data_IF_702489751742
#
_entry.id   IF_702489751742
#
_cell.length_a   1.000
_cell.length_b   1.000
_cell.length_c   1.000
_cell.angle_alpha   90.00
_cell.angle_beta   90.00
_cell.angle_gamma   90.00
#
_symmetry.space_group_name_H-M   'P 1'
#
loop_
_entity.id
_entity.type
_entity.pdbx_description
1 polymer ?
#
# COMPACT_ATOMS: atom_id res chain seq x y z
N UNK A 1 30.84 15.65 -14.04
CA UNK A 1 31.08 14.75 -12.88
C UNK A 1 30.96 13.23 -13.42
N UNK A 2 31.63 12.41 -13.88
CA UNK A 2 31.64 11.13 -14.08
C UNK A 2 31.83 10.61 -13.09
N UNK A 3 31.10 9.25 -12.42
CA UNK A 3 31.00 8.41 -10.95
C UNK A 3 29.98 8.69 -10.34
N UNK A 4 29.14 9.45 -10.55
CA UNK A 4 27.64 9.74 -10.05
C UNK A 4 26.89 9.24 -10.67
N UNK A 5 26.46 7.61 -10.82
CA UNK A 5 25.45 6.59 -11.09
C UNK A 5 26.13 5.44 -11.26
N UNK A 6 27.42 4.60 -11.07
CA UNK A 6 28.10 3.34 -11.24
C UNK A 6 27.56 2.55 -10.78
N UNK A 7 26.88 3.00 -8.74
CA UNK A 7 25.92 2.30 -8.71
C UNK A 7 24.78 2.76 -8.64
N UNK A 8 24.32 2.42 -10.13
CA UNK A 8 23.07 2.16 -10.52
C UNK A 8 22.47 1.02 -9.52
N UNK A 9 21.81 1.32 -8.48
CA UNK A 9 21.51 0.49 -7.91
C UNK A 9 20.54 -0.72 -8.72
N UNK A 10 21.13 -2.20 -9.20
CA UNK A 10 20.55 -2.59 -9.77
C UNK A 10 19.60 -3.14 -9.21
N UNK A 11 19.34 -3.09 -7.81
CA UNK A 11 18.12 -3.91 -7.21
C UNK A 11 17.76 -2.45 -6.04
N UNK A 12 16.93 -2.56 -5.90
CA UNK A 12 16.20 -1.56 -5.05
C UNK A 12 16.33 -2.24 -3.54
N UNK A 13 15.92 -3.12 -3.12
CA UNK A 13 16.19 -3.62 -1.75
C UNK A 13 17.67 -3.53 -1.57
N UNK A 14 18.46 -3.47 -2.11
CA UNK A 14 19.99 -3.53 -1.66
C UNK A 14 20.43 -1.88 -1.63
N UNK A 15 19.40 -0.86 -2.29
CA UNK A 15 19.39 0.53 -2.07
C UNK A 15 19.06 0.71 -0.42
N UNK A 16 17.63 0.20 -0.01
CA UNK A 16 17.47 0.33 1.66
C UNK A 16 18.68 -0.18 2.41
N UNK A 17 18.88 -1.68 2.09
CA UNK A 17 19.80 -2.24 3.20
C UNK A 17 21.22 -1.60 3.15
N UNK A 18 21.41 -0.88 2.33
CA UNK A 18 22.69 0.05 2.15
C UNK A 18 22.59 1.36 2.95
N UNK A 19 21.50 2.10 2.65
CA UNK A 19 21.05 3.45 3.15
C UNK A 19 20.57 3.26 4.71
N UNK A 20 19.76 2.20 4.89
CA UNK A 20 19.13 2.24 5.89
C UNK A 20 18.86 0.93 6.79
N UNK A 21 19.85 0.03 6.31
CA UNK A 21 20.09 -1.19 7.08
C UNK A 21 18.71 -2.38 6.46
N UNK A 22 18.91 -3.49 7.08
CA UNK A 22 18.03 -4.54 7.62
C UNK A 22 16.52 -3.93 7.79
N UNK A 23 16.63 -2.51 8.48
CA UNK A 23 15.39 -2.19 9.31
C UNK A 23 14.71 -1.50 7.80
N UNK A 24 14.93 -0.75 7.12
CA UNK A 24 14.05 0.08 6.32
C UNK A 24 13.47 -0.45 5.08
N UNK A 25 14.88 -1.96 4.64
CA UNK A 25 14.25 -3.03 4.16
C UNK A 25 13.14 -3.45 4.47
N UNK A 26 12.94 -4.04 5.71
CA UNK A 26 11.87 -4.13 6.61
C UNK A 26 10.60 -3.05 6.78
N UNK A 27 10.86 -2.61 6.49
CA UNK A 27 9.74 -1.43 6.94
C UNK A 27 8.89 -1.02 5.13
N UNK A 28 9.96 -1.47 4.48
CA UNK A 28 9.76 -0.95 2.93
C UNK A 28 8.52 -1.88 2.43
N UNK A 29 9.37 -3.71 2.72
CA UNK A 29 8.18 -4.59 2.10
C UNK A 29 7.13 -4.69 3.19
N UNK A 30 6.93 -4.30 4.41
CA UNK A 30 6.03 -4.30 5.41
C UNK A 30 4.66 -3.57 4.84
N UNK A 31 5.53 -2.42 4.14
CA UNK A 31 4.15 -1.32 3.25
C UNK A 31 3.52 -2.21 2.21
N UNK A 32 4.26 -2.86 1.33
CA UNK A 32 3.27 -3.36 0.59
C UNK A 32 2.86 -4.68 1.11
N UNK A 33 2.88 -5.93 1.81
CA UNK A 33 2.46 -6.29 2.30
C UNK A 33 1.27 -6.34 3.32
N UNK A 34 1.44 -4.79 3.84
CA UNK A 34 0.33 -4.23 4.25
C UNK A 34 -0.82 -3.98 4.13
N UNK A 35 -0.67 -3.13 2.14
CA UNK A 35 -1.82 -2.73 1.90
C UNK A 35 -2.33 -3.70 0.72
N UNK A 36 -1.67 -4.69 0.77
CA UNK A 36 -2.03 -5.62 -0.47
C UNK A 36 -2.88 -6.45 0.75
N UNK A 37 -2.60 -6.76 1.92
CA UNK A 37 -3.64 -7.77 2.67
C UNK A 37 -4.73 -7.27 3.23
N UNK A 38 -4.70 -5.39 3.21
CA UNK A 38 -5.56 -4.98 3.94
C UNK A 38 -6.66 -5.23 2.82
N UNK A 39 -6.67 -4.82 1.55
CA UNK A 39 -7.32 -4.75 0.26
C UNK A 39 -7.83 -6.13 -0.50
N UNK A 40 -6.68 -7.52 0.21
CA UNK A 40 -7.09 -8.79 0.14
C UNK A 40 -8.43 -9.02 0.89
N UNK A 41 -8.20 -9.00 2.37
CA UNK A 41 -9.24 -9.12 3.71
C UNK A 41 -10.62 -8.35 3.19
N UNK A 42 -10.35 -7.17 2.75
CA UNK A 42 -11.19 -6.40 2.07
C UNK A 42 -12.75 -6.67 1.05
N UNK A 43 -11.64 -7.85 0.05
CA UNK A 43 -12.68 -8.51 -0.64
C UNK A 43 -13.61 -9.58 0.06
N UNK A 44 -13.85 -10.02 1.10
CA UNK A 44 -14.18 -11.15 1.54
C UNK A 44 -15.66 -9.76 2.15
N UNK A 45 -15.70 -8.60 2.42
CA UNK A 45 -16.38 -8.07 2.94
C UNK A 45 -17.41 -7.30 2.14
N UNK A 46 -16.90 -6.92 0.61
CA UNK A 46 -17.89 -6.07 -0.62
C UNK A 46 -18.57 -6.82 -1.41
N UNK A 47 -18.68 -8.68 -0.51
CA UNK A 47 -19.64 -9.34 -1.83
C UNK A 47 -18.96 -9.84 -3.07
N UNK A 48 -19.36 -10.37 -3.87
CA UNK A 48 -18.60 -11.54 -5.28
C UNK A 48 -19.06 -10.57 -6.41
N UNK A 49 -19.88 -9.75 -6.56
CA UNK A 49 -20.37 -9.28 -8.01
C UNK A 49 -20.76 -7.96 -8.23
N UNK A 50 -19.48 -7.12 -7.33
CA UNK A 50 -19.74 -5.49 -7.17
C UNK A 50 -18.87 -4.57 -8.17
N UNK A 51 -19.25 -3.66 -8.83
CA UNK A 51 -18.50 -2.63 -9.07
C UNK A 51 -17.26 -2.13 -8.36
N UNK A 52 -17.78 -2.30 -7.55
CA UNK A 52 -17.06 -1.96 -5.87
C UNK A 52 -15.27 -2.76 -5.63
N UNK A 53 -15.14 -3.69 -6.53
CA UNK A 53 -14.32 -4.88 -6.46
C UNK A 53 -13.49 -4.00 -8.04
N UNK A 54 -13.41 -3.11 -8.50
CA UNK A 54 -12.63 -2.94 -9.12
C UNK A 54 -11.35 -2.11 -9.14
N UNK A 55 -11.64 -1.21 -8.30
CA UNK A 55 -10.99 -0.24 -7.79
C UNK A 55 -9.98 -0.85 -6.85
N UNK A 56 -9.81 -1.87 -5.74
CA UNK A 56 -8.90 -2.83 -5.20
C UNK A 56 -8.48 -3.49 -5.86
N UNK A 57 -9.11 -4.25 -6.96
CA UNK A 57 -8.41 -5.30 -7.68
C UNK A 57 -7.23 -4.41 -8.71
N UNK A 58 -7.75 -3.70 -9.41
CA UNK A 58 -6.89 -2.22 -10.11
C UNK A 58 -5.63 -2.15 -9.26
N UNK A 59 -5.63 -1.34 -7.98
CA UNK A 59 -4.77 -0.88 -7.19
C UNK A 59 -3.40 -2.13 -6.33
N UNK A 60 -4.44 -3.46 -6.08
CA UNK A 60 -3.62 -4.69 -5.94
C UNK A 60 -2.91 -5.54 -6.88
N UNK A 61 -3.47 -4.98 -8.00
CA UNK A 61 -2.02 -5.71 -9.50
C UNK A 61 -1.31 -4.58 -9.70
N UNK A 62 -2.04 -3.30 -9.37
CA UNK A 62 -0.74 -1.49 -9.67
C UNK A 62 0.20 -1.99 -8.89
N UNK A 63 0.05 -2.42 -7.54
CA UNK A 63 1.11 -2.79 -6.32
C UNK A 63 1.84 -3.81 -6.73
N UNK A 64 1.34 -5.11 -6.95
CA UNK A 64 1.94 -6.05 -7.19
C UNK A 64 3.43 -6.09 -8.61
N UNK A 65 2.97 -5.37 -9.41
CA UNK A 65 3.67 -5.17 -10.76
C UNK A 65 4.64 -4.51 -10.36
N UNK A 66 5.15 -3.38 -9.41
CA UNK A 66 6.36 -2.69 -8.99
C UNK A 66 7.26 -3.56 -7.95
N UNK A 67 6.00 -4.70 -7.49
CA UNK A 67 7.23 -5.78 -7.07
C UNK A 67 8.10 -6.69 -7.81
N UNK A 68 7.43 -6.89 -9.04
CA UNK A 68 8.49 -7.83 -9.75
C UNK A 68 9.27 -7.25 -10.44
N UNK A 69 9.09 -5.80 -10.47
CA UNK A 69 10.44 -4.54 -10.90
C UNK A 69 11.43 -4.48 -9.99
N UNK A 70 10.92 -4.62 -8.72
CA UNK A 70 11.54 -4.62 -7.45
C UNK A 70 13.02 -5.96 -7.14
N UNK A 71 12.04 -7.33 -7.63
CA UNK A 71 13.04 -8.46 -7.71
C UNK A 71 13.84 -8.73 -8.77
N UNK A 72 13.43 -8.18 -9.98
CA UNK A 72 14.25 -8.34 -11.24
C UNK A 72 15.12 -7.56 -11.53
N UNK A 73 14.47 -5.84 -11.00
CA UNK A 73 15.31 -4.78 -11.57
C UNK A 73 15.33 -3.58 -10.24
N UNK A 74 15.80 -2.29 -10.88
CA UNK A 74 15.92 -1.16 -10.26
C UNK A 74 14.21 -0.56 -10.18
N UNK A 75 13.74 0.34 -8.95
CA UNK A 75 12.72 1.26 -9.15
C UNK A 75 13.51 2.75 -8.57
N UNK A 76 13.59 3.28 -9.98
CA UNK A 76 14.38 4.44 -9.65
C UNK A 76 13.62 5.48 -10.33
N UNK A 77 13.37 6.76 -9.90
CA UNK A 77 12.77 8.06 -10.85
C UNK A 77 11.52 8.34 -10.80
N UNK A 78 10.81 8.06 -12.17
CA UNK A 78 9.78 7.90 -11.90
C UNK A 78 8.39 7.06 -11.32
N UNK A 79 9.08 5.88 -11.69
CA UNK A 79 8.55 4.45 -10.85
C UNK A 79 8.47 4.61 -9.50
N UNK A 80 9.75 5.17 -8.60
CA UNK A 80 9.36 5.30 -7.54
C UNK A 80 8.25 6.40 -6.69
N UNK A 81 7.90 7.44 -7.24
CA UNK A 81 6.86 8.44 -7.36
C UNK A 81 5.08 7.51 -7.54
N UNK A 82 5.26 6.84 -8.61
CA UNK A 82 4.15 5.98 -8.77
C UNK A 82 3.76 4.80 -7.68
N UNK A 83 4.78 4.25 -7.59
CA UNK A 83 4.23 3.32 -5.93
C UNK A 83 3.78 3.72 -4.73
N UNK A 84 4.73 5.35 -4.81
CA UNK A 84 3.63 6.36 -3.60
C UNK A 84 2.60 6.71 -3.43
N UNK A 85 2.27 6.83 -4.99
CA UNK A 85 0.69 7.14 -5.18
C UNK A 85 0.05 6.00 -5.08
N UNK A 86 0.39 5.46 -5.61
CA UNK A 86 -0.49 4.02 -5.40
C UNK A 86 -0.39 4.04 -3.93
N UNK A 87 0.37 3.77 -3.34
CA UNK A 87 0.17 3.81 -1.29
C UNK A 87 -0.58 4.44 -0.78
N UNK A 88 -0.69 6.00 -1.29
CA UNK A 88 -1.61 6.87 -1.29
C UNK A 88 -3.31 6.44 -1.40
N UNK A 89 -3.08 6.13 -2.77
CA UNK A 89 -4.50 5.79 -3.04
C UNK A 89 -5.73 4.32 -2.67
N UNK A 90 -4.32 3.30 -1.71
CA UNK A 90 -4.67 2.42 -1.64
C UNK A 90 -5.40 2.57 0.05
N UNK A 91 -4.50 3.44 0.46
CA UNK A 91 -4.89 3.93 1.86
C UNK A 91 -5.97 4.81 1.62
N UNK A 92 -6.16 5.35 0.92
CA UNK A 92 -7.59 6.12 0.77
C UNK A 92 -8.61 5.02 0.60
N UNK A 93 -8.57 4.19 -0.20
CA UNK A 93 -9.72 3.19 -0.36
C UNK A 93 -9.36 2.58 0.69
N UNK A 94 -8.68 2.18 1.49
CA UNK A 94 -8.95 1.31 2.96
C UNK A 94 -10.14 2.17 3.75
N UNK A 95 -9.49 3.76 3.88
CA UNK A 95 -10.19 4.33 4.82
C UNK A 95 -11.82 4.94 4.58
N UNK A 96 -11.83 5.04 3.10
CA UNK A 96 -13.60 4.87 2.55
C UNK A 96 -14.03 3.48 2.90
N UNK A 97 -13.44 1.97 2.61
CA UNK A 97 -14.09 0.88 3.13
C UNK A 97 -14.19 0.63 4.46
N UNK A 98 -13.46 1.03 4.97
CA UNK A 98 -13.82 1.20 6.52
C UNK A 98 -14.92 1.95 7.22
N UNK A 99 -16.24 1.41 7.06
CA UNK A 99 -16.85 2.80 7.92
C UNK A 99 -16.25 3.11 9.27
N UNK A 100 -16.87 4.33 9.45
CA UNK A 100 -16.56 5.10 10.95
C UNK A 100 -17.42 4.51 12.03
N UNK A 101 -17.34 3.02 12.04
CA UNK A 101 -18.13 1.75 12.69
C UNK A 101 -17.86 2.73 14.65
N UNK A 102 -16.57 3.03 14.36
CA UNK A 102 -16.03 3.10 15.61
C UNK A 102 -16.77 4.52 16.61
N UNK A 103 -17.09 5.21 15.12
CA UNK A 103 -18.25 7.03 15.79
C UNK A 103 -19.54 6.34 15.81
N UNK A 104 -20.23 5.73 15.06
CA UNK A 104 -21.61 5.87 15.14
C UNK A 104 -21.70 4.70 16.08
N UNK A 105 -20.74 3.84 16.39
CA UNK A 105 -21.56 2.71 18.30
C UNK A 105 -21.06 3.83 19.39
N UNK A 106 -20.99 4.65 19.17
CA UNK A 106 -20.67 5.91 20.30
C UNK A 106 -21.45 6.55 20.26
N UNK A 107 -22.35 7.27 18.90
CA UNK A 107 -23.27 7.94 19.02
C UNK A 107 -24.88 7.29 19.25
N UNK A 108 -24.95 6.22 18.98
CA UNK A 108 -26.07 5.39 19.16
C UNK A 108 -26.01 4.90 20.61
N UNK A 109 -24.64 4.35 21.65
CA UNK A 109 -24.79 4.38 23.16
C UNK A 109 -25.16 5.57 23.81
N UNK A 110 -24.97 6.90 23.50
CA UNK A 110 -25.37 8.16 23.55
C UNK A 110 -26.76 8.38 23.85
N UNK A 111 -27.29 8.51 22.17
CA UNK A 111 -28.68 8.74 22.13
C UNK A 111 -29.33 7.45 23.41
N UNK A 112 -28.81 6.56 23.65
CA UNK A 112 -29.50 5.69 24.34
C UNK A 112 -29.63 5.71 25.78
N UNK A 113 -28.46 6.60 26.27
CA UNK A 113 -28.56 7.08 27.45
C UNK A 113 -29.27 8.31 27.91
N UNK A 114 -29.74 8.92 26.97
CA UNK A 114 -30.36 10.23 27.34
C UNK A 114 -32.18 10.07 27.04
N UNK A 115 -32.77 9.03 26.80
CA UNK A 115 -33.85 8.85 26.68
C UNK A 115 -34.08 7.73 27.92
#
# INVERSE_FOLDING_TARGET
RQGEGIIDFVNTYLFFALVSGAIGVACFIAAFVFYIRGMLRFRGALGRADQSLAVPAFLVAGLVMPMEMLVFTSFGGRCEVMVFVLFGLAAAQMAFVQPPYRRRRASYSAIAQTA
#
